data_IF_001860769210
#
_entry.id   IF_001860769210
#
_cell.length_a   1.000
_cell.length_b   1.000
_cell.length_c   1.000
_cell.angle_alpha   90.00
_cell.angle_beta   90.00
_cell.angle_gamma   90.00
#
_symmetry.space_group_name_H-M   'P 1'
#
loop_
_entity.id
_entity.type
_entity.pdbx_description
1 polymer ?
#
# COMPACT_ATOMS: atom_id res chain seq x y z
N UNK A 1 6.48 6.27 34.14
CA UNK A 1 6.67 5.27 33.48
C UNK A 1 5.58 4.85 32.42
N UNK A 2 6.36 5.22 31.25
CA UNK A 2 5.29 5.40 30.01
C UNK A 2 5.41 6.24 28.90
N UNK A 3 6.99 6.33 28.08
CA UNK A 3 7.39 6.69 27.48
C UNK A 3 6.87 5.90 25.58
N UNK A 4 5.72 6.05 25.57
CA UNK A 4 4.98 5.47 23.98
C UNK A 4 5.89 5.96 23.19
N UNK A 5 6.85 5.16 22.37
CA UNK A 5 7.67 6.04 20.79
C UNK A 5 6.24 5.81 20.08
N UNK A 6 5.61 7.10 19.68
CA UNK A 6 5.49 7.29 18.79
C UNK A 6 6.01 6.67 17.42
N UNK A 7 5.81 5.48 16.43
CA UNK A 7 5.96 5.33 15.23
C UNK A 7 5.65 6.35 14.21
N UNK A 8 6.89 6.95 14.12
CA UNK A 8 7.06 7.83 12.90
C UNK A 8 7.21 7.34 11.48
N UNK A 9 5.73 7.42 10.41
CA UNK A 9 6.13 6.55 8.87
C UNK A 9 7.12 7.12 8.29
N UNK A 10 7.45 8.17 8.94
CA UNK A 10 8.84 8.90 8.30
C UNK A 10 10.34 8.44 8.62
N UNK A 11 10.53 7.73 9.82
CA UNK A 11 11.05 6.45 10.87
C UNK A 11 11.44 5.33 9.95
N UNK A 12 10.13 4.87 9.92
CA UNK A 12 10.26 3.40 8.66
C UNK A 12 11.06 4.06 7.45
N UNK A 13 9.99 5.04 6.80
CA UNK A 13 10.74 5.34 5.19
C UNK A 13 12.53 5.49 5.11
N UNK A 14 12.43 6.02 6.36
CA UNK A 14 13.92 6.43 6.47
C UNK A 14 14.86 5.46 6.60
N UNK A 15 14.31 4.78 7.27
CA UNK A 15 15.11 3.16 7.57
C UNK A 15 15.08 2.59 6.58
N UNK A 16 14.05 2.79 5.62
CA UNK A 16 14.39 2.09 3.74
C UNK A 16 15.31 2.92 3.21
N UNK A 17 15.23 4.00 3.57
CA UNK A 17 16.36 4.76 2.85
C UNK A 17 17.65 4.84 3.33
N UNK A 18 18.02 4.73 4.32
CA UNK A 18 18.98 4.65 5.42
C UNK A 18 19.80 2.78 5.16
N UNK A 19 18.80 2.07 5.27
CA UNK A 19 18.99 0.77 4.31
C UNK A 19 19.33 0.80 2.91
N UNK A 20 19.30 1.64 2.25
CA UNK A 20 19.44 1.70 1.09
C UNK A 20 20.97 2.94 0.88
N UNK A 21 21.48 3.16 2.11
CA UNK A 21 22.50 3.84 1.83
C UNK A 21 23.43 3.59 2.88
N UNK A 22 23.34 2.64 3.69
CA UNK A 22 24.26 2.25 5.04
C UNK A 22 24.71 1.51 4.17
N UNK A 23 25.15 0.25 3.06
CA UNK A 23 25.74 -0.76 2.48
C UNK A 23 27.08 -0.04 2.40
N UNK A 24 27.76 0.51 2.91
CA UNK A 24 29.51 0.83 2.95
C UNK A 24 29.79 1.08 4.63
N UNK A 25 30.01 0.47 5.74
CA UNK A 25 30.78 0.45 6.82
C UNK A 25 30.97 -1.17 7.35
N UNK A 26 32.24 -1.58 7.55
CA UNK A 26 32.51 -2.67 8.40
C UNK A 26 32.15 -2.87 9.97
N UNK A 27 31.75 -4.37 10.29
CA UNK A 27 31.75 -4.31 11.77
C UNK A 27 30.42 -4.28 12.13
N UNK A 28 29.51 -5.57 12.63
CA UNK A 28 28.85 -6.14 13.42
C UNK A 28 27.91 -4.63 14.58
N UNK A 29 26.56 -5.20 14.07
CA UNK A 29 25.42 -5.01 14.93
C UNK A 29 24.30 -5.44 13.69
N UNK A 30 23.56 -6.47 14.41
CA UNK A 30 22.27 -6.96 13.87
C UNK A 30 21.27 -5.60 13.78
N UNK A 31 20.83 -4.85 13.13
CA UNK A 31 19.03 -4.59 12.70
C UNK A 31 18.87 -4.43 11.81
N UNK A 32 18.16 -5.71 10.83
CA UNK A 32 17.56 -6.01 9.54
C UNK A 32 16.39 -4.71 9.37
N UNK A 33 16.82 -3.97 8.58
CA UNK A 33 15.92 -2.97 7.16
C UNK A 33 16.23 -4.00 5.71
N UNK A 34 15.10 -4.75 5.42
CA UNK A 34 15.18 -5.19 4.12
C UNK A 34 14.37 -4.94 3.59
N UNK A 35 14.33 -3.99 2.06
CA UNK A 35 13.40 -3.28 1.30
C UNK A 35 12.82 -4.63 0.61
N UNK A 36 11.83 -5.02 0.84
CA UNK A 36 10.41 -6.07 0.30
C UNK A 36 10.31 -6.04 -1.31
N UNK A 37 10.84 -7.03 -1.96
CA UNK A 37 11.02 -7.14 -3.28
C UNK A 37 9.36 -7.69 -3.40
N UNK A 38 9.03 -7.17 -4.89
CA UNK A 38 7.49 -8.11 -5.61
C UNK A 38 7.93 -9.57 -5.15
N UNK A 39 9.01 -10.34 -5.05
CA UNK A 39 9.04 -11.89 -5.14
C UNK A 39 8.90 -12.11 -3.84
N UNK A 40 9.00 -11.58 -3.04
CA UNK A 40 8.68 -11.78 -1.30
C UNK A 40 6.66 -11.17 -1.01
N UNK A 41 6.21 -10.76 -1.61
CA UNK A 41 4.87 -9.91 -1.54
C UNK A 41 4.31 -10.90 -2.80
N UNK A 42 4.59 -12.17 -3.66
CA UNK A 42 3.83 -12.08 -4.40
C UNK A 42 2.47 -12.76 -4.25
N UNK A 43 2.39 -13.47 -3.26
CA UNK A 43 1.83 -14.26 -3.10
C UNK A 43 0.26 -13.69 -2.09
N UNK A 44 1.03 -12.83 -1.54
CA UNK A 44 0.02 -11.98 -1.10
C UNK A 44 -0.63 -10.82 -1.51
N UNK A 45 0.32 -10.62 -2.47
CA UNK A 45 -0.41 -9.89 -4.10
C UNK A 45 -1.77 -10.13 -4.59
N UNK A 46 -0.69 -11.70 -4.86
CA UNK A 46 -2.08 -12.53 -6.13
C UNK A 46 -3.71 -13.06 -5.10
N UNK A 47 -3.39 -12.57 -3.34
CA UNK A 47 -3.75 -13.22 -3.05
C UNK A 47 -5.45 -11.86 -2.94
N UNK A 48 -5.21 -10.92 -3.40
CA UNK A 48 -5.79 -10.34 -3.35
C UNK A 48 -6.90 -9.20 -1.66
N UNK A 49 -6.06 -9.21 -0.93
CA UNK A 49 -6.29 -9.08 0.61
C UNK A 49 -6.55 -7.50 0.45
N UNK A 50 -5.74 -6.39 -0.19
CA UNK A 50 -5.47 -5.25 -0.38
C UNK A 50 -5.04 -5.25 -1.79
N UNK A 51 -5.90 -3.84 -2.49
CA UNK A 51 -5.40 -3.57 -3.99
C UNK A 51 -5.45 -1.97 -3.97
N UNK A 52 -4.28 -1.55 -4.45
CA UNK A 52 -3.99 -0.04 -5.19
C UNK A 52 -4.12 0.18 -7.03
N UNK A 53 -5.16 0.89 -7.13
CA UNK A 53 -5.56 0.47 -8.40
C UNK A 53 -5.09 1.77 -9.34
N UNK A 54 -4.43 2.89 -8.35
CA UNK A 54 -4.34 4.61 -9.12
C UNK A 54 -5.33 4.99 -8.85
N UNK A 55 -6.87 4.80 -8.32
CA UNK A 55 -7.31 5.93 -8.09
C UNK A 55 -7.14 6.63 -6.95
N UNK A 56 -7.62 7.72 -7.10
CA UNK A 56 -7.23 9.25 -6.37
C UNK A 56 -8.62 9.86 -5.35
N UNK A 57 -8.77 10.03 -4.23
CA UNK A 57 -10.03 11.33 -4.30
C UNK A 57 -9.65 12.43 -4.37
N UNK A 58 -10.70 13.29 -4.17
CA UNK A 58 -10.94 15.15 -4.86
C UNK A 58 -9.66 15.57 -4.20
N UNK A 59 -9.33 15.45 -3.36
CA UNK A 59 -8.20 15.97 -2.59
C UNK A 59 -6.04 15.37 -3.17
N UNK A 60 -7.12 14.56 -3.71
CA UNK A 60 -5.16 13.58 -4.42
C UNK A 60 -5.00 12.15 -3.55
N UNK A 61 -5.65 12.37 -2.40
CA UNK A 61 -5.06 10.93 -1.45
C UNK A 61 -5.48 9.46 -2.62
N UNK A 62 -4.26 9.01 -2.46
CA UNK A 62 -4.37 7.49 -3.05
C UNK A 62 -5.73 6.63 -2.07
N UNK A 63 -6.29 5.62 -2.49
CA UNK A 63 -7.35 4.91 -2.56
C UNK A 63 -7.22 4.19 -2.43
N UNK A 64 -6.54 3.35 -1.02
CA UNK A 64 -6.43 1.62 -0.94
C UNK A 64 -7.76 0.70 -0.70
N UNK A 65 -7.85 0.09 -1.58
CA UNK A 65 -9.20 -0.84 -1.04
C UNK A 65 -9.06 -2.41 -0.78
N UNK A 66 -9.71 -2.74 0.00
CA UNK A 66 -9.93 -3.96 0.89
C UNK A 66 -11.29 -4.68 0.50
N UNK A 67 -10.93 -5.94 -0.88
CA UNK A 67 -12.40 -6.11 -1.99
C UNK A 67 -12.84 -7.17 -1.16
N UNK A 68 -13.93 -7.44 -0.90
CA UNK A 68 -14.46 -8.55 -0.26
C UNK A 68 -14.44 -9.69 -1.42
N UNK A 69 -13.09 -10.26 -1.06
CA UNK A 69 -12.97 -11.52 -1.35
C UNK A 69 -13.28 -12.88 -0.32
N UNK A 70 -13.24 -12.58 0.81
CA UNK A 70 -14.14 -13.52 1.57
C UNK A 70 -12.77 -14.52 2.23
N UNK A 71 -11.32 -14.01 1.99
CA UNK A 71 -10.01 -14.56 2.43
C UNK A 71 -9.05 -14.11 3.75
N UNK A 72 -9.97 -12.45 3.84
CA UNK A 72 -8.78 -11.38 4.60
C UNK A 72 -8.67 -12.18 6.30
N UNK A 73 -9.79 -12.84 6.84
CA UNK A 73 -9.90 -13.60 7.94
C UNK A 73 -8.30 -14.10 8.10
N UNK A 74 -8.16 -14.92 7.04
CA UNK A 74 -6.94 -16.16 6.80
C UNK A 74 -5.47 -14.99 7.47
N UNK A 75 -5.36 -14.08 6.65
CA UNK A 75 -4.28 -12.68 6.59
C UNK A 75 -3.92 -12.77 8.13
N UNK A 76 -2.18 -13.08 8.48
CA UNK A 76 -1.34 -13.46 9.41
C UNK A 76 -1.45 -11.93 9.89
N UNK A 77 -0.16 -11.11 10.64
CA UNK A 77 -0.19 -10.33 11.38
C UNK A 77 1.01 -9.86 10.07
N UNK A 78 2.17 -10.64 10.11
CA UNK A 78 3.33 -10.36 9.29
C UNK A 78 3.04 -10.03 7.83
N UNK A 79 2.13 -10.75 7.29
CA UNK A 79 1.85 -11.02 5.94
C UNK A 79 1.52 -9.61 5.50
N UNK A 80 0.05 -9.64 6.63
CA UNK A 80 -0.69 -7.76 6.58
C UNK A 80 0.51 -6.90 6.30
N UNK A 81 1.87 -6.76 7.56
CA UNK A 81 2.99 -6.38 7.44
C UNK A 81 3.17 -6.05 6.47
N UNK A 82 3.89 -6.80 5.50
CA UNK A 82 4.71 -7.12 4.53
C UNK A 82 3.47 -6.32 3.47
N UNK A 83 2.57 -6.97 3.20
CA UNK A 83 1.32 -6.53 2.14
C UNK A 83 1.62 -4.62 2.32
N UNK A 84 0.63 -4.22 3.37
CA UNK A 84 0.29 -2.98 2.91
C UNK A 84 1.73 -2.07 3.45
N UNK A 85 3.14 -2.44 3.53
CA UNK A 85 4.09 -2.00 3.38
C UNK A 85 4.40 -1.63 2.49
N UNK A 86 4.41 -2.39 1.08
CA UNK A 86 4.28 -2.61 0.15
C UNK A 86 3.62 -1.74 -1.13
N UNK A 87 2.16 -1.95 -0.70
CA UNK A 87 1.26 -1.22 -1.79
C UNK A 87 1.10 0.05 -1.08
N UNK A 88 1.63 0.32 0.28
CA UNK A 88 1.65 1.91 0.33
C UNK A 88 3.27 2.41 -0.05
N UNK A 89 4.13 2.01 -0.82
CA UNK A 89 4.95 2.37 -1.54
C UNK A 89 4.39 2.77 -3.21
N UNK A 90 3.57 2.06 -3.66
CA UNK A 90 3.29 2.04 -4.98
C UNK A 90 3.17 3.38 -5.30
N UNK A 91 2.06 4.14 -4.56
CA UNK A 91 1.84 6.13 -5.03
C UNK A 91 3.65 6.59 -4.63
N UNK A 92 3.48 7.78 -5.41
CA UNK A 92 4.63 8.72 -5.35
C UNK A 92 4.89 9.23 -3.90
N UNK A 93 5.46 10.00 -3.67
CA UNK A 93 6.00 10.22 -2.60
C UNK A 93 4.77 11.75 -2.14
N UNK A 94 4.91 12.24 -2.86
CA UNK A 94 3.84 13.36 -2.98
C UNK A 94 2.44 13.15 -2.53
N UNK A 95 1.99 11.82 -3.06
CA UNK A 95 0.52 11.65 -3.03
C UNK A 95 0.61 10.72 -1.64
N UNK A 96 1.61 10.03 -1.42
CA UNK A 96 1.27 9.37 0.20
C UNK A 96 1.77 10.26 0.87
N UNK A 97 1.80 11.28 0.84
CA UNK A 97 1.89 12.53 2.00
C UNK A 97 0.67 13.10 2.69
N UNK A 98 -0.08 12.86 1.23
CA UNK A 98 -1.17 13.39 1.88
C UNK A 98 -2.34 12.52 2.37
N UNK A 99 -1.78 11.49 2.50
CA UNK A 99 -2.44 10.20 3.13
C UNK A 99 -3.08 9.60 2.09
N UNK A 100 -3.73 8.46 3.11
CA UNK A 100 -4.51 7.38 2.20
C UNK A 100 -5.84 7.42 2.69
N UNK A 101 -7.27 7.30 1.42
CA UNK A 101 -8.53 7.04 1.53
C UNK A 101 -8.42 5.59 1.84
N UNK A 102 -8.73 4.66 2.40
CA UNK A 102 -9.40 3.36 2.38
C UNK A 102 -10.29 3.38 2.37
N UNK A 103 -10.70 1.95 1.39
CA UNK A 103 -12.34 1.66 1.03
C UNK A 103 -12.00 -0.28 1.26
N UNK A 104 -13.31 -0.36 2.18
CA UNK A 104 -13.29 -1.34 3.48
C UNK A 104 -14.92 -1.82 2.21
N UNK A 105 -14.82 -3.30 1.73
CA UNK A 105 -15.90 -3.78 1.61
C UNK A 105 -16.46 -5.20 1.88
N UNK A 106 -17.31 -4.88 2.80
CA UNK A 106 -17.82 -6.39 3.33
C UNK A 106 -19.36 -6.18 3.12
N UNK A 107 -19.73 -6.35 2.05
CA UNK A 107 -21.24 -5.97 1.63
C UNK A 107 -21.61 -7.77 2.01
N UNK A 108 -21.10 -8.57 1.61
CA UNK A 108 -21.63 -10.21 1.67
C UNK A 108 -20.54 -10.88 2.34
N UNK A 109 -20.24 -10.07 3.42
CA UNK A 109 -19.02 -10.98 4.56
C UNK A 109 -20.51 -10.29 6.14
N UNK A 110 -19.58 -10.60 6.94
CA UNK A 110 -20.41 -9.94 8.49
C UNK A 110 -19.43 -9.54 9.45
N UNK A 111 -19.99 -8.60 9.89
CA UNK A 111 -19.83 -7.21 11.08
C UNK A 111 -18.44 -7.25 11.46
N UNK A 112 -18.55 -8.87 11.77
CA UNK A 112 -17.22 -9.56 12.33
C UNK A 112 -15.96 -9.29 11.77
N UNK A 113 -16.56 -9.47 10.21
CA UNK A 113 -15.32 -9.20 9.50
C UNK A 113 -14.29 -7.47 9.05
N UNK A 114 -15.96 -6.87 9.14
CA UNK A 114 -15.23 -5.19 9.21
C UNK A 114 -14.42 -5.31 10.47
N UNK A 115 -14.99 -5.28 11.63
CA UNK A 115 -13.83 -5.17 12.71
C UNK A 115 -12.55 -5.57 12.60
N UNK A 116 -12.51 -6.77 11.87
CA UNK A 116 -11.19 -8.02 11.48
C UNK A 116 -10.14 -6.70 11.00
N UNK A 117 -11.00 -6.45 9.89
CA UNK A 117 -10.24 -5.74 9.25
C UNK A 117 -9.66 -3.91 9.83
N UNK A 118 -11.05 -3.27 10.26
CA UNK A 118 -9.88 -2.42 11.01
C UNK A 118 -9.31 -2.11 12.18
N UNK A 119 -9.56 -3.72 12.78
CA UNK A 119 -8.74 -3.70 14.63
C UNK A 119 -7.24 -3.80 13.49
N UNK A 120 -6.91 -4.39 12.06
CA UNK A 120 -5.63 -4.84 11.63
C UNK A 120 -4.91 -3.58 11.32
N UNK A 121 -6.00 -3.22 10.78
CA UNK A 121 -5.57 -1.47 9.97
C UNK A 121 -5.11 -0.51 11.04
N UNK A 122 -5.55 -0.56 12.64
CA UNK A 122 -5.44 0.34 13.63
C UNK A 122 -4.15 -0.36 14.52
N UNK A 123 -3.81 -1.38 14.36
CA UNK A 123 -2.93 -2.05 14.79
C UNK A 123 -1.93 -1.60 14.10
N UNK A 124 -1.76 -1.85 12.59
CA UNK A 124 -0.64 -1.13 11.56
C UNK A 124 -1.16 -0.82 10.13
N UNK A 125 -0.91 0.57 9.81
CA UNK A 125 -0.56 0.99 9.07
C UNK A 125 0.37 2.12 8.87
N UNK A 126 1.09 2.23 7.92
CA UNK A 126 2.89 2.79 7.39
C UNK A 126 2.07 4.05 6.61
N UNK A 127 1.59 4.90 7.32
CA UNK A 127 1.16 6.54 6.74
C UNK A 127 -0.30 6.90 7.55
N UNK A 128 -0.40 8.19 6.76
CA UNK A 128 -1.93 8.89 7.71
C UNK A 128 -2.85 8.43 7.02
N UNK A 129 -4.05 7.86 7.53
CA UNK A 129 -5.13 7.66 7.10
C UNK A 129 -6.23 8.74 7.42
N UNK A 130 -6.35 9.26 6.22
CA UNK A 130 -7.32 10.62 5.90
C UNK A 130 -8.72 9.99 6.53
N UNK A 131 -9.58 8.83 6.19
CA UNK A 131 -10.64 8.67 6.27
C UNK A 131 -10.85 6.57 5.84
N UNK A 132 -11.84 6.01 6.57
CA UNK A 132 -12.03 4.96 5.82
C UNK A 132 -13.40 4.87 5.46
N UNK A 133 -14.08 4.33 4.35
CA UNK A 133 -15.13 3.75 3.89
C UNK A 133 -15.62 2.74 4.06
N UNK A 134 -16.76 2.43 4.91
CA UNK A 134 -17.18 0.84 4.88
C UNK A 134 -18.24 0.65 4.02
N UNK A 135 -18.36 -0.63 3.44
CA UNK A 135 -19.59 -1.18 2.26
C UNK A 135 -19.74 -1.60 3.76
N UNK A 136 -20.67 -1.99 4.40
CA UNK A 136 -21.28 -2.90 4.99
C UNK A 136 -22.45 -4.49 4.86
N UNK A 137 -21.95 -4.92 5.74
CA UNK A 137 -22.98 -6.34 5.56
C UNK A 137 -24.39 -6.15 4.99
N UNK A 138 -25.06 -6.91 4.42
CA UNK A 138 -26.22 -6.47 3.76
C UNK A 138 -27.69 -7.38 5.29
N UNK A 139 -28.55 -6.84 5.87
CA UNK A 139 -29.18 -7.73 6.24
C UNK A 139 -29.57 -7.08 8.33
N UNK A 140 -28.49 -6.07 8.42
CA UNK A 140 -28.42 -5.27 10.02
C UNK A 140 -29.18 -4.09 9.83
N UNK A 141 -30.17 -3.96 10.83
CA UNK A 141 -30.48 -2.32 11.08
C UNK A 141 -30.36 -1.28 11.35
N UNK A 142 -30.58 -0.83 10.29
CA UNK A 142 -29.80 0.40 9.66
C UNK A 142 -29.87 1.82 11.43
N UNK A 143 -31.02 1.90 11.71
CA UNK A 143 -30.68 3.32 12.50
C UNK A 143 -30.79 2.87 13.77
N UNK A 144 -30.73 1.84 14.26
CA UNK A 144 -29.64 2.06 15.61
C UNK A 144 -28.39 1.40 15.47
N UNK A 145 -28.08 1.24 14.90
CA UNK A 145 -26.66 0.72 14.10
C UNK A 145 -25.61 1.83 14.18
N UNK A 146 -25.92 2.69 13.06
CA UNK A 146 -25.70 3.48 12.50
C UNK A 146 -24.65 4.67 13.86
N UNK A 147 -25.57 5.23 15.10
CA UNK A 147 -25.54 6.46 15.60
C UNK A 147 -24.28 5.95 16.38
N UNK A 148 -24.25 4.38 16.69
CA UNK A 148 -23.96 3.91 18.16
C UNK A 148 -22.28 3.52 17.54
N UNK A 149 -22.60 2.86 15.86
CA UNK A 149 -21.33 2.11 15.73
C UNK A 149 -20.40 3.72 15.02
N UNK A 150 -21.11 5.12 14.45
CA UNK A 150 -20.41 6.03 14.63
C UNK A 150 -19.68 6.40 15.87
N UNK A 151 -19.78 6.38 17.13
CA UNK A 151 -19.71 6.14 18.33
C UNK A 151 -17.97 6.01 18.57
N UNK A 152 -18.73 4.40 18.23
CA UNK A 152 -17.94 3.42 18.56
C UNK A 152 -16.17 3.48 17.98
N UNK A 153 -16.61 3.50 16.80
CA UNK A 153 -15.61 3.42 15.68
C UNK A 153 -14.68 4.45 16.12
N UNK A 154 -15.32 5.93 16.60
CA UNK A 154 -14.73 6.79 16.24
C UNK A 154 -13.32 6.92 18.08
N UNK A 155 -14.07 6.30 18.96
CA UNK A 155 -13.20 5.91 20.21
C UNK A 155 -12.46 5.07 19.97
N UNK A 156 -12.82 4.48 19.43
CA UNK A 156 -11.80 2.94 19.27
C UNK A 156 -10.75 2.98 18.15
N UNK A 157 -11.02 3.31 17.19
CA UNK A 157 -9.74 3.64 16.22
C UNK A 157 -9.13 5.60 15.97
N UNK A 158 -7.99 5.42 15.88
CA UNK A 158 -7.05 6.69 15.38
C UNK A 158 -7.74 7.27 14.65
N UNK A 159 -8.40 7.07 13.20
CA UNK A 159 -8.80 7.43 12.10
C UNK A 159 -9.99 7.58 12.09
N UNK A 160 -10.93 8.66 11.36
CA UNK A 160 -12.34 8.79 11.24
C UNK A 160 -12.91 7.45 10.42
N UNK A 161 -14.11 6.56 10.36
CA UNK A 161 -14.55 6.15 9.83
C UNK A 161 -15.99 6.31 9.49
N UNK A 162 -16.75 6.33 8.01
CA UNK A 162 -17.58 6.18 7.33
C UNK A 162 -18.19 5.44 6.96
N UNK A 163 -19.27 5.04 7.37
CA UNK A 163 -20.27 3.68 6.96
C UNK A 163 -21.21 3.96 6.13
N UNK A 164 -21.21 3.52 4.70
CA UNK A 164 -21.58 3.41 3.62
C UNK A 164 -22.88 2.22 3.49
N UNK A 165 -23.95 2.60 3.46
CA UNK A 165 -25.15 1.42 3.18
C UNK A 165 -24.91 0.85 1.82
N UNK A 166 -24.51 1.43 0.85
CA UNK A 166 -24.59 0.86 -0.58
C UNK A 166 -23.19 1.89 -1.05
N UNK A 167 -22.78 1.21 -2.22
CA UNK A 167 -22.45 1.77 -3.34
C UNK A 167 -22.24 3.19 -4.13
N UNK A 168 -24.07 3.16 -4.02
CA UNK A 168 -24.30 4.77 -3.80
C UNK A 168 -23.77 6.13 -2.94
N UNK A 169 -23.82 5.39 -2.06
CA UNK A 169 -23.60 6.05 -0.60
C UNK A 169 -22.24 6.49 -0.88
N UNK A 170 -21.28 5.56 -1.03
CA UNK A 170 -19.51 5.54 -1.60
C UNK A 170 -19.17 6.61 -2.84
N UNK A 171 -20.31 6.71 -3.59
CA UNK A 171 -19.99 7.37 -4.57
C UNK A 171 -20.30 8.99 -4.41
N UNK A 172 -21.03 9.59 -3.41
CA UNK A 172 -21.24 10.69 -2.63
C UNK A 172 -19.72 11.48 -2.20
N UNK A 173 -18.72 10.27 -2.22
CA UNK A 173 -17.68 10.68 -0.99
C UNK A 173 -16.59 10.36 -2.59
N UNK A 174 -16.51 9.56 -3.45
CA UNK A 174 -15.16 8.96 -4.24
C UNK A 174 -15.98 9.00 -5.56
N UNK A 175 -15.25 10.02 -6.65
CA UNK A 175 -15.66 9.71 -7.81
C UNK A 175 -15.87 8.24 -8.21
N UNK A 176 -16.60 7.56 -9.30
CA UNK A 176 -16.75 6.40 -10.11
C UNK A 176 -15.71 6.47 -10.50
N UNK A 177 -14.94 7.21 -11.28
CA UNK A 177 -13.75 7.27 -12.57
C UNK A 177 -12.54 6.38 -11.28
N UNK A 178 -12.90 6.74 -9.95
CA UNK A 178 -11.79 6.89 -9.18
C UNK A 178 -11.81 5.04 -8.12
N UNK A 179 -12.62 4.36 -8.89
CA UNK A 179 -13.09 2.95 -8.44
C UNK A 179 -13.14 1.72 -9.33
N UNK A 180 -12.96 0.67 -9.07
CA UNK A 180 -12.97 -0.13 -9.76
C UNK A 180 -14.06 -0.71 -10.16
N UNK A 181 -14.75 -1.94 -11.14
CA UNK A 181 -15.96 -2.06 -11.61
C UNK A 181 -16.76 -2.69 -10.21
N UNK A 182 -16.17 -3.43 -9.53
CA UNK A 182 -16.74 -3.99 -8.68
C UNK A 182 -17.15 -3.38 -7.49
N UNK A 183 -16.94 -1.76 -7.77
CA UNK A 183 -17.37 -1.30 -6.62
C UNK A 183 -18.50 -0.31 -7.56
N UNK A 184 -19.04 -0.39 -9.17
CA UNK A 184 -19.41 0.07 -9.67
C UNK A 184 -18.72 1.74 -10.14
N UNK A 185 -17.44 1.48 -10.03
CA UNK A 185 -16.74 2.07 -10.99
C UNK A 185 -16.07 2.27 -12.27
N UNK A 186 -15.17 3.06 -12.80
CA UNK A 186 -14.77 3.41 -14.20
C UNK A 186 -13.82 2.99 -14.50
N UNK A 187 -12.88 2.51 -13.44
CA UNK A 187 -11.59 1.96 -13.98
C UNK A 187 -11.84 0.25 -14.04
N UNK A 188 -11.02 0.37 -15.35
CA UNK A 188 -10.97 -1.16 -15.89
C UNK A 188 -9.65 -1.60 -15.04
N UNK A 189 -9.97 -2.87 -14.29
CA UNK A 189 -9.16 -3.33 -13.69
C UNK A 189 -8.43 -4.70 -13.51
N UNK A 190 -7.58 -5.29 -14.27
CA UNK A 190 -7.09 -6.87 -13.97
C UNK A 190 -5.89 -6.75 -12.88
N UNK A 191 -6.16 -7.81 -12.28
CA UNK A 191 -5.39 -8.00 -11.05
C UNK A 191 -3.92 -8.95 -11.29
N UNK A 192 -4.18 -10.00 -12.17
CA UNK A 192 -3.13 -10.59 -12.81
C UNK A 192 -1.87 -9.42 -14.14
N UNK A 193 -2.68 -8.83 -14.67
CA UNK A 193 -1.62 -7.82 -15.63
C UNK A 193 -1.23 -6.42 -15.00
N UNK A 194 -2.27 -6.14 -13.36
CA UNK A 194 -1.16 -5.09 -12.47
C UNK A 194 0.28 -5.55 -12.28
N UNK A 195 0.14 -7.33 -11.51
CA UNK A 195 1.07 -7.76 -10.58
C UNK A 195 2.14 -7.70 -12.20
N UNK A 196 2.03 -8.11 -13.27
CA UNK A 196 2.59 -8.44 -14.22
C UNK A 196 3.72 -7.30 -15.12
N UNK A 197 3.30 -5.78 -14.50
CA UNK A 197 3.52 -4.59 -15.00
C UNK A 197 4.84 -4.28 -13.59
N UNK A 198 4.41 -4.82 -12.93
CA UNK A 198 5.56 -4.61 -11.43
C UNK A 198 6.53 -5.48 -11.81
N UNK A 199 6.32 -6.90 -11.80
CA UNK A 199 7.33 -8.04 -11.87
C UNK A 199 8.17 -7.72 -12.75
N UNK A 200 7.74 -7.20 -13.89
CA UNK A 200 8.28 -6.78 -15.46
C UNK A 200 8.94 -5.85 -15.59
N UNK A 201 8.18 -4.50 -14.78
CA UNK A 201 8.88 -3.11 -14.93
C UNK A 201 10.06 -3.19 -13.55
N UNK A 202 10.10 -4.37 -12.66
CA UNK A 202 11.37 -4.85 -12.14
C UNK A 202 12.59 -5.35 -13.10
N UNK A 203 12.19 -6.73 -14.08
CA UNK A 203 13.01 -6.75 -14.88
C UNK A 203 13.74 -6.04 -16.15
N UNK A 204 12.74 -5.72 -16.64
CA UNK A 204 13.33 -4.91 -17.75
C UNK A 204 13.90 -3.03 -16.99
N UNK A 205 13.60 -2.50 -15.89
CA UNK A 205 14.33 -1.65 -15.74
C UNK A 205 16.19 -2.57 -15.35
N UNK A 206 16.25 -3.72 -14.84
CA UNK A 206 17.47 -4.26 -14.64
C UNK A 206 18.14 -4.25 -15.79
N UNK A 207 17.75 -4.90 -16.76
CA UNK A 207 17.68 -5.25 -18.24
C UNK A 207 18.12 -3.77 -19.02
N UNK A 208 17.64 -2.89 -18.83
CA UNK A 208 17.98 -1.33 -19.67
C UNK A 208 19.44 -0.72 -18.91
N UNK A 209 19.27 -0.68 -17.91
CA UNK A 209 20.56 -0.84 -17.12
C UNK A 209 21.68 -1.76 -17.25
N UNK A 210 21.02 -3.39 -17.81
CA UNK A 210 22.04 -4.07 -18.12
C UNK A 210 22.66 -3.91 -19.60
N UNK A 211 22.02 -3.27 -20.54
CA UNK A 211 22.22 -3.26 -21.65
C UNK A 211 22.93 -1.46 -22.13
N UNK A 212 22.41 -0.13 -21.12
CA UNK A 212 23.34 0.85 -21.01
C UNK A 212 24.86 0.66 -20.92
N UNK A 213 24.72 -0.25 -19.62
CA UNK A 213 26.30 -0.59 -18.93
C UNK A 213 26.98 -1.27 -19.73
N UNK A 214 25.91 -2.48 -20.45
CA UNK A 214 27.06 -3.07 -21.73
C UNK A 214 27.69 -2.12 -22.79
N UNK A 215 26.97 -1.56 -23.30
CA UNK A 215 27.19 -0.81 -24.34
C UNK A 215 28.81 0.21 -23.66
N UNK A 216 28.19 0.85 -22.98
CA UNK A 216 29.71 1.78 -22.12
C UNK A 216 31.04 0.58 -21.68
N UNK A 217 30.48 -0.78 -21.57
CA UNK A 217 31.78 -1.80 -21.31
C UNK A 217 32.60 -2.01 -22.88
N UNK A 218 32.68 -1.47 -23.84
CA UNK A 218 33.80 -2.01 -24.78
C UNK A 218 34.98 -1.19 -24.37
N UNK A 219 35.51 -0.45 -23.33
CA UNK A 219 36.32 -0.01 -22.60
C UNK A 219 36.95 -0.93 -21.59
N UNK A 220 38.06 -1.58 -21.65
CA UNK A 220 38.43 -3.08 -20.49
C UNK A 220 38.28 -2.66 -19.23
N UNK A 221 37.87 -2.67 -18.35
CA UNK A 221 37.76 -3.13 -17.16
C UNK A 221 37.60 -4.33 -16.51
N UNK A 222 38.68 -4.86 -15.44
CA UNK A 222 39.04 -6.37 -14.84
C UNK A 222 37.31 -6.84 -14.09
N UNK A 223 37.23 -7.98 -13.93
CA UNK A 223 35.72 -8.17 -13.25
C UNK A 223 35.95 -8.49 -11.97
N UNK A 224 36.08 -7.52 -11.13
CA UNK A 224 36.60 -7.29 -9.72
C UNK A 224 35.61 -6.07 -9.11
N UNK A 225 34.77 -5.45 -9.97
CA UNK A 225 33.75 -4.18 -9.73
C UNK A 225 32.94 -3.41 -10.09
N UNK A 226 31.61 -4.75 -10.07
CA UNK A 226 30.36 -4.75 -10.28
C UNK A 226 29.30 -4.79 -9.54
N UNK A 227 29.77 -4.22 -8.74
CA UNK A 227 29.39 -3.43 -7.38
C UNK A 227 29.01 -2.26 -7.08
N UNK A 228 29.59 -1.68 -7.75
CA UNK A 228 29.47 0.27 -7.50
C UNK A 228 28.38 1.23 -7.86
N UNK A 229 28.08 0.91 -8.94
CA UNK A 229 27.54 2.59 -9.66
C UNK A 229 25.56 2.25 -10.17
N UNK A 230 24.96 1.24 -9.53
CA UNK A 230 23.71 0.70 -10.00
C UNK A 230 22.87 2.29 -9.08
N UNK A 231 23.20 2.49 -7.56
CA UNK A 231 22.09 3.27 -6.97
C UNK A 231 22.27 4.63 -7.42
N UNK A 232 23.04 5.45 -8.27
CA UNK A 232 22.77 6.85 -8.48
C UNK A 232 21.84 7.65 -9.87
N UNK A 233 21.75 6.62 -10.10
CA UNK A 233 20.48 7.38 -11.46
C UNK A 233 19.01 6.79 -11.12
N UNK A 234 18.66 6.07 -10.08
CA UNK A 234 17.04 6.15 -9.62
C UNK A 234 16.18 7.52 -9.14
N UNK A 235 17.39 8.40 -8.57
CA UNK A 235 16.14 9.75 -8.25
C UNK A 235 16.33 10.36 -9.01
N UNK A 236 17.57 10.50 -10.47
CA UNK A 236 17.21 11.69 -11.57
C UNK A 236 16.48 11.57 -12.49
N UNK A 237 15.84 10.12 -12.94
CA UNK A 237 15.18 9.90 -14.23
C UNK A 237 13.79 10.34 -13.60
N UNK A 238 13.41 10.32 -12.23
CA UNK A 238 12.12 10.76 -12.22
C UNK A 238 11.28 12.12 -12.71
N UNK A 239 12.27 13.09 -12.23
CA UNK A 239 12.84 14.60 -12.05
C UNK A 239 12.09 15.39 -13.40
N UNK A 240 12.80 14.70 -14.82
CA UNK A 240 12.40 15.27 -15.69
C UNK A 240 11.66 14.38 -16.97
N UNK A 241 10.23 14.32 -15.99
CA UNK A 241 9.32 13.91 -16.91
C UNK A 241 7.91 15.41 -16.27
N UNK A 242 8.59 16.65 -16.31
CA UNK A 242 7.74 17.76 -16.34
C UNK A 242 8.57 18.59 -16.75
#
# INVERSE_FOLDING_TARGET
>A
MGIGREFDATAVRLCQREAAMEGETDEVLEEGGCALSVRDVSELLHAQYAIITGGKSREGCPILTFPDRGNFAQLGDEEYRKLIIYLTSVPSLQDADMGFVLVIDRRNDKWNSVKTVLLKISGFFPGLITVAYVLRPAGFFQKAISEVSNKIFRDEFKFRVVVCNCVADLHEYIDKNQLTEDLDGCIPYNHDEWIQQRVVGGEDMYSLIGGEIAREADVHIPLNEYGKRGARFACHFLDELE
#
